data_IF_109270030503
#
_entry.id   IF_109270030503
#
_cell.length_a   1.000
_cell.length_b   1.000
_cell.length_c   1.000
_cell.angle_alpha   90.00
_cell.angle_beta   90.00
_cell.angle_gamma   90.00
#
_symmetry.space_group_name_H-M   'P 1'
#
loop_
_entity.id
_entity.type
_entity.pdbx_description
1 polymer ?
#
# COMPACT_ATOMS: atom_id res chain seq x y z
N UNK A 1 -25.02 -6.16 24.75
CA UNK A 1 -24.29 -7.14 24.97
C UNK A 1 -23.06 -6.85 23.91
N UNK A 2 -21.71 -7.69 24.67
CA UNK A 2 -20.38 -7.76 23.71
C UNK A 2 -20.51 -8.44 22.68
N UNK A 3 -19.93 -7.52 21.61
CA UNK A 3 -19.87 -8.16 20.47
C UNK A 3 -18.96 -9.42 19.82
N UNK A 4 -18.49 -10.18 21.05
CA UNK A 4 -17.93 -11.07 21.23
C UNK A 4 -18.62 -12.14 21.20
N UNK A 5 -19.62 -11.80 22.28
CA UNK A 5 -21.08 -12.51 22.53
C UNK A 5 -21.72 -13.24 21.60
N UNK A 6 -22.11 -12.35 20.61
CA UNK A 6 -22.63 -12.99 19.45
C UNK A 6 -23.12 -14.37 19.08
N UNK A 7 -23.84 -15.10 17.99
CA UNK A 7 -24.02 -16.28 17.59
C UNK A 7 -22.94 -15.80 16.29
N UNK A 8 -21.95 -16.79 16.13
CA UNK A 8 -21.58 -16.74 14.61
C UNK A 8 -22.54 -16.69 13.50
N UNK A 9 -22.00 -15.90 12.37
CA UNK A 9 -22.86 -16.37 10.93
C UNK A 9 -22.58 -17.61 10.56
N UNK A 10 -23.14 -17.80 9.23
CA UNK A 10 -22.93 -19.17 8.27
C UNK A 10 -21.84 -18.75 7.74
N UNK A 11 -20.96 -20.15 7.22
CA UNK A 11 -19.83 -19.97 6.69
C UNK A 11 -19.86 -19.15 5.59
N UNK A 12 -19.23 -18.37 5.37
CA UNK A 12 -18.58 -17.31 3.97
C UNK A 12 -19.88 -16.01 4.08
N UNK A 13 -21.12 -16.08 4.53
CA UNK A 13 -21.66 -14.70 4.59
C UNK A 13 -20.78 -13.52 5.84
N UNK A 14 -20.55 -12.63 5.53
CA UNK A 14 -19.84 -11.66 6.57
C UNK A 14 -20.76 -10.93 6.98
N UNK A 15 -22.20 -10.20 6.36
CA UNK A 15 -22.90 -9.63 7.13
C UNK A 15 -24.26 -9.44 6.01
N UNK A 16 -25.21 -8.99 6.71
CA UNK A 16 -26.81 -9.22 6.07
C UNK A 16 -27.07 -7.98 5.68
N UNK A 17 -26.86 -6.91 7.09
CA UNK A 17 -27.29 -5.65 6.32
C UNK A 17 -25.61 -4.34 6.39
N UNK A 18 -25.10 -3.54 5.38
CA UNK A 18 -24.41 -3.03 5.29
C UNK A 18 -24.71 -1.60 4.67
N UNK A 19 -24.52 -0.41 5.47
CA UNK A 19 -25.33 0.94 5.04
C UNK A 19 -23.70 1.75 5.00
N UNK A 20 -23.67 2.90 4.18
CA UNK A 20 -22.67 3.83 4.15
C UNK A 20 -22.46 4.96 3.97
N UNK A 21 -22.23 5.91 3.34
CA UNK A 21 -21.66 6.95 2.96
C UNK A 21 -21.20 7.04 1.70
N UNK A 22 -19.94 6.03 1.47
CA UNK A 22 -19.32 5.93 0.14
C UNK A 22 -18.06 6.91 0.56
N UNK A 23 -17.19 6.87 -0.30
CA UNK A 23 -15.39 7.12 -0.27
C UNK A 23 -15.67 8.78 0.28
N UNK A 24 -14.92 9.26 1.00
CA UNK A 24 -14.65 10.93 0.70
C UNK A 24 -13.45 10.91 -0.21
N UNK A 25 -13.86 11.83 -1.46
CA UNK A 25 -13.07 11.81 -2.53
C UNK A 25 -11.86 13.22 -1.60
N UNK A 26 -10.79 12.91 -2.23
CA UNK A 26 -9.39 14.46 -1.96
C UNK A 26 -10.14 15.41 -2.72
N UNK A 27 -9.55 16.51 -2.33
CA UNK A 27 -10.49 18.07 -2.94
C UNK A 27 -9.66 18.03 -3.54
N UNK A 28 -10.30 18.99 -4.92
CA UNK A 28 -9.74 19.16 -6.32
C UNK A 28 -8.70 20.08 -6.40
N UNK A 29 -8.06 20.23 -7.10
CA UNK A 29 -6.24 20.81 -6.94
C UNK A 29 -6.43 22.17 -6.78
N UNK A 30 -5.77 22.83 -6.00
CA UNK A 30 -6.09 24.18 -6.03
C UNK A 30 -4.55 24.77 -6.66
N UNK A 31 -4.94 25.88 -7.86
CA UNK A 31 -3.91 26.13 -8.29
C UNK A 31 -2.68 27.27 -7.68
N UNK A 32 -1.37 27.14 -8.38
CA UNK A 32 -0.34 27.90 -7.90
C UNK A 32 -0.64 29.44 -7.43
N UNK A 33 -0.58 29.86 -6.68
CA UNK A 33 -0.91 31.91 -6.78
C UNK A 33 0.21 32.33 -7.82
N UNK A 34 -0.13 33.63 -8.74
CA UNK A 34 0.26 33.96 -9.96
C UNK A 34 1.89 34.65 -9.50
N UNK A 35 2.37 34.63 -8.30
CA UNK A 35 3.29 35.24 -7.66
C UNK A 35 4.75 33.89 -7.83
N UNK A 36 3.90 32.63 -7.84
CA UNK A 36 4.87 30.86 -7.96
C UNK A 36 5.06 30.83 -9.29
N UNK A 37 6.08 30.90 -9.64
CA UNK A 37 6.53 30.26 -11.30
C UNK A 37 7.15 28.83 -11.31
N UNK A 38 6.65 28.34 -12.51
CA UNK A 38 7.56 27.23 -12.98
C UNK A 38 8.62 27.89 -14.07
N UNK A 39 9.75 27.31 -13.78
CA UNK A 39 10.76 27.65 -15.22
C UNK A 39 11.20 27.03 -15.63
N UNK A 40 11.41 26.51 -17.15
CA UNK A 40 12.61 25.96 -17.86
C UNK A 40 13.09 26.21 -18.52
N UNK A 41 14.94 26.41 -18.39
CA UNK A 41 15.50 27.12 -19.06
C UNK A 41 15.81 28.40 -18.77
N UNK A 42 15.73 28.63 -17.44
CA UNK A 42 15.85 29.87 -17.06
C UNK A 42 14.93 31.04 -17.15
N UNK A 43 13.62 30.40 -17.91
CA UNK A 43 12.32 31.26 -18.28
C UNK A 43 11.31 30.80 -17.87
N UNK A 44 10.57 32.36 -17.35
CA UNK A 44 9.40 31.44 -16.10
C UNK A 44 8.20 30.82 -17.42
N UNK A 45 7.82 29.84 -17.14
CA UNK A 45 6.40 29.08 -18.37
C UNK A 45 5.63 29.16 -17.60
N UNK A 46 4.37 29.81 -17.59
CA UNK A 46 3.21 28.91 -16.81
C UNK A 46 2.07 27.70 -17.70
N UNK A 47 2.28 26.68 -16.74
CA UNK A 47 1.78 25.30 -16.83
C UNK A 47 0.10 25.13 -16.56
N UNK A 48 -0.25 24.41 -17.96
CA UNK A 48 -1.75 24.36 -17.62
C UNK A 48 -2.19 23.22 -16.38
N UNK A 49 -3.56 23.43 -15.81
CA UNK A 49 -3.83 23.47 -14.50
C UNK A 49 -3.27 21.52 -14.05
N UNK A 50 -3.35 20.27 -14.88
CA UNK A 50 -3.06 19.37 -15.14
C UNK A 50 -1.76 18.99 -14.80
N UNK A 51 -0.88 19.55 -15.92
CA UNK A 51 0.66 19.72 -15.55
C UNK A 51 1.46 20.79 -14.46
N UNK A 52 0.18 21.47 -14.02
CA UNK A 52 0.66 22.25 -12.40
C UNK A 52 0.74 21.56 -11.62
N UNK A 53 -0.32 20.55 -11.70
CA UNK A 53 -0.82 19.56 -10.18
C UNK A 53 0.20 18.78 -10.11
N UNK A 54 0.50 18.11 -11.37
CA UNK A 54 1.66 17.47 -11.35
C UNK A 54 3.41 17.55 -10.71
N UNK A 55 3.63 18.98 -11.79
CA UNK A 55 4.36 19.54 -11.19
C UNK A 55 5.12 20.17 -9.83
N UNK A 56 3.82 20.34 -9.02
CA UNK A 56 3.66 20.44 -7.23
C UNK A 56 4.13 18.88 -6.91
N UNK A 57 3.80 17.83 -7.45
CA UNK A 57 4.22 16.84 -6.45
C UNK A 57 5.57 16.45 -6.45
N UNK A 58 6.42 16.76 -7.74
CA UNK A 58 7.46 16.47 -7.58
C UNK A 58 8.35 17.91 -6.74
N UNK A 59 7.67 19.09 -6.83
CA UNK A 59 8.76 19.94 -6.31
C UNK A 59 8.60 19.89 -4.93
N UNK A 60 7.33 19.16 -4.31
CA UNK A 60 7.24 19.05 -2.91
C UNK A 60 8.18 18.22 -2.43
N UNK A 61 8.71 17.09 -3.46
CA UNK A 61 9.90 16.05 -3.15
C UNK A 61 11.46 16.28 -3.51
N UNK A 62 11.39 17.73 -3.93
CA UNK A 62 12.74 18.42 -3.88
C UNK A 62 14.26 17.83 -3.32
N UNK A 63 14.14 17.59 -1.94
CA UNK A 63 14.98 17.72 -0.98
C UNK A 63 14.90 15.88 -0.33
N UNK A 64 13.89 15.19 -1.02
CA UNK A 64 13.75 14.08 -0.67
C UNK A 64 15.06 12.98 -1.71
N UNK A 65 15.60 11.80 -1.15
CA UNK A 65 16.35 10.97 -1.54
C UNK A 65 15.89 10.40 -3.27
N UNK A 66 14.46 10.37 -3.03
CA UNK A 66 14.41 10.03 -4.18
C UNK A 66 13.92 10.84 -5.41
N UNK A 67 13.90 11.70 -5.51
CA UNK A 67 14.23 12.94 -7.01
C UNK A 67 15.81 12.79 -6.90
N UNK A 68 16.91 12.30 -6.32
CA UNK A 68 17.77 11.88 -7.18
C UNK A 68 18.00 10.61 -7.63
N UNK A 69 17.38 9.63 -7.42
CA UNK A 69 17.21 8.59 -8.56
C UNK A 69 16.52 8.57 -9.42
N UNK A 70 17.66 8.13 -11.02
CA UNK A 70 17.16 7.83 -11.96
C UNK A 70 15.88 7.19 -12.25
N UNK A 71 15.94 6.31 -11.61
CA UNK A 71 14.42 5.24 -12.30
C UNK A 71 13.31 6.04 -11.85
N UNK A 72 13.38 7.26 -10.22
CA UNK A 72 12.37 7.85 -10.44
C UNK A 72 11.95 9.20 -11.27
N UNK A 73 12.97 9.35 -11.58
CA UNK A 73 13.71 11.20 -12.59
C UNK A 73 12.48 10.78 -13.66
N UNK A 74 13.48 9.86 -14.53
CA UNK A 74 12.79 8.84 -15.69
C UNK A 74 10.91 8.55 -15.67
N UNK A 75 10.82 7.93 -15.00
CA UNK A 75 8.97 7.45 -14.57
C UNK A 75 8.69 8.78 -14.35
N UNK A 76 8.88 9.60 -13.47
CA UNK A 76 8.08 11.13 -13.38
C UNK A 76 8.35 12.13 -14.65
N UNK A 77 9.14 12.09 -15.43
CA UNK A 77 9.35 13.09 -16.44
C UNK A 77 8.41 12.32 -17.52
N UNK A 78 8.67 10.86 -17.96
CA UNK A 78 7.46 10.25 -19.11
C UNK A 78 6.16 10.61 -18.38
N UNK A 79 5.33 10.35 -17.11
CA UNK A 79 4.28 10.14 -16.81
C UNK A 79 4.06 11.73 -17.07
N UNK A 80 4.76 12.73 -16.61
CA UNK A 80 4.10 14.01 -16.58
C UNK A 80 4.11 15.10 -17.67
N UNK A 81 4.96 14.48 -19.25
CA UNK A 81 4.96 14.37 -19.91
C UNK A 81 3.28 14.09 -20.79
N UNK A 82 2.78 12.97 -20.52
CA UNK A 82 1.38 12.72 -20.92
C UNK A 82 0.82 13.75 -20.80
N UNK A 83 0.39 13.95 -19.34
CA UNK A 83 -0.68 14.89 -19.32
C UNK A 83 -0.21 16.52 -19.34
N UNK A 84 0.64 16.69 -20.04
CA UNK A 84 1.20 17.79 -20.95
C UNK A 84 0.48 18.09 -22.11
N UNK A 85 0.05 19.42 -22.51
CA UNK A 85 -0.67 20.11 -23.39
C UNK A 85 0.79 20.23 -24.86
N UNK A 86 0.27 20.20 -25.73
CA UNK A 86 1.19 19.87 -27.08
C UNK A 86 1.67 20.68 -27.20
N UNK A 87 1.79 22.35 -26.19
CA UNK A 87 2.91 23.54 -26.56
C UNK A 87 3.28 23.20 -25.55
N UNK A 88 3.24 22.45 -24.04
CA UNK A 88 3.72 22.45 -23.35
C UNK A 88 4.88 21.22 -23.41
N UNK A 89 4.73 20.12 -24.57
CA UNK A 89 5.38 18.71 -24.73
C UNK A 89 6.70 19.53 -25.64
N UNK A 90 5.98 20.67 -26.64
CA UNK A 90 7.33 20.69 -27.66
C UNK A 90 8.07 21.71 -26.63
N UNK A 91 7.57 22.43 -25.74
CA UNK A 91 8.84 23.18 -25.02
C UNK A 91 9.83 22.49 -23.84
N UNK A 92 8.80 21.46 -23.04
CA UNK A 92 9.48 20.67 -22.08
C UNK A 92 10.06 19.58 -22.69
N UNK A 93 11.51 19.43 -22.71
CA UNK A 93 12.17 17.84 -23.33
C UNK A 93 13.23 17.61 -22.80
N UNK A 94 13.81 18.29 -21.79
CA UNK A 94 14.45 17.98 -20.79
C UNK A 94 14.35 17.96 -18.91
N UNK A 95 14.38 17.07 -18.77
CA UNK A 95 13.80 17.65 -16.85
C UNK A 95 15.19 18.48 -16.29
N UNK A 96 16.34 18.00 -16.72
CA UNK A 96 17.46 18.60 -15.99
C UNK A 96 17.12 20.65 -16.39
N UNK A 97 16.75 21.08 -17.09
CA UNK A 97 16.20 22.06 -17.62
C UNK A 97 14.86 22.78 -16.95
N UNK A 98 14.35 22.24 -16.42
CA UNK A 98 12.97 22.43 -15.17
C UNK A 98 13.69 22.69 -13.77
N UNK A 99 12.85 24.02 -13.68
CA UNK A 99 13.47 24.39 -12.47
C UNK A 99 12.22 24.66 -11.56
N UNK A 100 11.80 23.88 -10.21
CA UNK A 100 10.75 23.90 -9.30
C UNK A 100 11.45 24.57 -8.10
N UNK A 101 11.83 24.97 -7.62
CA UNK A 101 12.45 25.68 -6.82
C UNK A 101 11.64 26.11 -5.87
N UNK A 102 10.93 27.44 -6.88
CA UNK A 102 9.96 28.16 -6.45
C UNK A 102 8.60 27.77 -5.92
N UNK A 103 8.34 27.04 -6.56
CA UNK A 103 7.21 26.04 -6.23
C UNK A 103 7.45 25.04 -4.94
N UNK A 104 8.59 24.53 -4.55
CA UNK A 104 9.29 23.84 -3.36
C UNK A 104 8.93 24.48 -2.53
N UNK A 105 9.73 26.25 -2.62
CA UNK A 105 9.31 27.11 -1.77
C UNK A 105 8.05 28.02 -1.26
N UNK A 106 7.41 27.25 -1.99
CA UNK A 106 6.11 28.17 -2.27
C UNK A 106 5.19 26.63 -1.00
N UNK A 107 5.50 25.70 -1.25
CA UNK A 107 5.52 24.68 -0.06
C UNK A 107 6.09 24.60 1.56
N UNK A 108 7.06 24.60 1.46
CA UNK A 108 7.49 24.76 2.42
C UNK A 108 7.58 25.80 3.59
N UNK A 109 6.77 27.36 2.79
CA UNK A 109 6.95 28.06 3.22
C UNK A 109 4.96 28.05 4.41
N UNK A 110 4.27 27.33 3.13
CA UNK A 110 2.89 26.85 3.24
C UNK A 110 2.95 25.75 4.36
N UNK A 111 3.76 25.21 4.52
CA UNK A 111 3.63 23.86 5.70
C UNK A 111 4.22 24.59 6.84
N UNK A 112 5.05 25.38 6.84
CA UNK A 112 5.39 26.44 8.11
C UNK A 112 4.42 26.95 8.93
N UNK A 113 3.67 27.98 7.79
CA UNK A 113 2.44 28.84 8.30
C UNK A 113 1.43 28.09 8.92
N UNK A 114 1.06 26.88 8.16
CA UNK A 114 0.17 25.68 8.51
C UNK A 114 0.32 25.08 9.77
N UNK A 115 2.05 25.21 10.06
CA UNK A 115 2.26 24.73 11.73
C UNK A 115 2.38 25.96 12.70
N UNK A 116 2.02 27.39 12.32
CA UNK A 116 1.93 28.90 12.60
C UNK A 116 0.81 28.84 13.17
N UNK A 117 -0.16 28.37 12.65
CA UNK A 117 -1.76 28.87 12.44
C UNK A 117 -2.39 29.24 13.92
N UNK A 118 -3.00 30.03 14.13
CA UNK A 118 -3.30 30.30 15.61
C UNK A 118 -4.33 29.54 16.27
N UNK A 119 -4.69 29.16 17.65
CA UNK A 119 -5.65 28.16 17.85
C UNK A 119 -6.98 28.19 17.61
N UNK A 120 -7.24 28.92 16.80
CA UNK A 120 -8.72 29.38 16.94
C UNK A 120 -8.66 28.83 15.31
N UNK A 121 -7.94 29.04 14.46
CA UNK A 121 -8.11 28.53 13.14
C UNK A 121 -7.33 26.99 12.75
N UNK A 122 -7.29 26.51 13.69
CA UNK A 122 -6.66 25.32 14.43
C UNK A 122 -8.01 24.19 14.46
N UNK A 123 -8.28 25.02 15.38
CA UNK A 123 -9.65 24.64 15.92
C UNK A 123 -11.39 24.10 14.52
N UNK A 124 -11.01 25.22 14.49
CA UNK A 124 -12.13 25.64 12.90
C UNK A 124 -11.85 24.29 11.91
N UNK A 125 -10.45 23.97 11.74
CA UNK A 125 -9.81 22.96 10.93
C UNK A 125 -10.13 21.23 10.94
N UNK A 126 -10.24 21.42 12.92
CA UNK A 126 -10.03 20.26 13.29
C UNK A 126 -11.67 20.23 13.52
N UNK A 127 -12.82 20.59 13.87
CA UNK A 127 -14.27 20.54 13.27
C UNK A 127 -14.65 20.59 12.27
N UNK A 128 -14.42 20.80 11.30
CA UNK A 128 -14.29 20.35 10.34
C UNK A 128 -13.94 18.58 9.45
N UNK A 129 -12.83 19.03 9.91
CA UNK A 129 -12.15 16.91 9.91
C UNK A 129 -13.56 16.45 10.61
N UNK A 130 -13.65 16.66 11.96
CA UNK A 130 -14.65 16.00 12.58
C UNK A 130 -16.06 15.41 11.98
N UNK A 131 -16.42 16.87 11.66
CA UNK A 131 -17.86 16.61 10.68
C UNK A 131 -17.81 15.61 9.56
N UNK A 132 -16.60 15.76 8.74
CA UNK A 132 -16.31 14.66 7.82
C UNK A 132 -15.90 13.50 8.02
N UNK A 133 -15.32 12.79 9.40
CA UNK A 133 -15.66 11.80 10.11
C UNK A 133 -16.61 11.15 10.34
N UNK A 134 -17.10 12.33 10.93
CA UNK A 134 -18.69 11.65 11.38
C UNK A 134 -19.77 11.03 10.70
N UNK A 135 -19.57 11.76 9.31
CA UNK A 135 -20.72 11.78 7.76
C UNK A 135 -19.72 10.47 7.30
N UNK A 136 -18.68 10.09 6.98
CA UNK A 136 -18.41 9.16 6.54
C UNK A 136 -17.41 8.44 6.73
N UNK A 137 -16.92 8.76 7.90
CA UNK A 137 -15.94 7.85 8.78
C UNK A 137 -16.74 6.59 9.44
N UNK A 138 -18.12 6.38 9.21
CA UNK A 138 -18.79 5.33 9.70
C UNK A 138 -19.46 4.67 8.56
N UNK A 139 -20.19 3.10 9.54
CA UNK A 139 -21.12 2.49 8.59
C UNK A 139 -21.88 2.04 9.35
N UNK A 140 -22.88 1.50 8.80
CA UNK A 140 -24.02 0.41 9.67
C UNK A 140 -24.05 -1.02 8.95
N UNK A 141 -23.15 -1.66 9.93
CA UNK A 141 -23.05 -3.17 9.75
C UNK A 141 -23.72 -3.72 10.88
N UNK A 142 -24.82 -4.94 10.79
CA UNK A 142 -25.72 -5.30 11.06
C UNK A 142 -26.77 -4.96 11.95
N UNK A 143 -26.75 -3.70 12.08
CA UNK A 143 -27.04 -2.79 13.25
C UNK A 143 -26.21 -2.26 13.95
N UNK A 144 -25.05 -2.18 13.96
CA UNK A 144 -24.02 -1.59 14.95
C UNK A 144 -23.31 -0.37 14.20
N UNK A 145 -23.22 0.87 14.27
CA UNK A 145 -22.31 1.71 14.06
C UNK A 145 -20.77 1.08 14.02
N UNK A 146 -20.23 0.90 13.11
CA UNK A 146 -18.92 0.56 12.91
C UNK A 146 -18.11 1.92 12.49
N UNK A 147 -16.97 1.74 12.71
CA UNK A 147 -15.70 3.12 12.44
C UNK A 147 -15.34 2.21 11.14
N UNK A 148 -15.19 3.28 10.18
CA UNK A 148 -14.24 3.10 8.73
C UNK A 148 -12.81 3.41 8.97
N UNK A 149 -11.46 2.29 8.28
CA UNK A 149 -10.41 2.19 8.48
C UNK A 149 -9.93 3.69 7.78
N UNK A 150 -10.60 3.80 6.69
CA UNK A 150 -9.77 4.50 5.53
C UNK A 150 -10.86 4.49 4.29
N UNK A 151 -11.94 6.01 4.87
CA UNK A 151 -13.01 6.52 4.09
C UNK A 151 -12.09 7.34 2.90
N UNK A 152 -10.91 7.94 3.22
CA UNK A 152 -11.06 8.84 2.28
C UNK A 152 -10.39 8.32 1.04
N UNK A 153 -10.12 8.43 0.03
CA UNK A 153 -9.67 7.91 -1.41
C UNK A 153 -8.03 8.36 -1.42
N UNK A 154 -7.20 7.84 -2.07
CA UNK A 154 -5.85 7.91 -1.33
C UNK A 154 -5.89 8.97 -2.79
N UNK A 155 -5.01 10.68 -2.53
CA UNK A 155 -4.82 11.16 -3.05
C UNK A 155 -3.51 10.97 -4.62
N UNK A 156 -3.78 11.65 -5.40
CA UNK A 156 -2.61 11.78 -6.53
C UNK A 156 -1.51 12.54 -5.91
N UNK A 157 -0.94 11.52 -6.72
CA UNK A 157 0.89 11.97 -6.50
C UNK A 157 1.86 10.73 -6.86
N UNK A 158 3.04 10.67 -6.68
CA UNK A 158 4.51 9.98 -7.62
C UNK A 158 4.09 9.29 -6.47
N UNK A 159 4.45 7.88 -7.17
CA UNK A 159 4.65 6.67 -6.33
C UNK A 159 5.95 6.05 -6.27
N UNK A 160 5.65 5.84 -5.13
CA UNK A 160 7.32 5.96 -3.76
C UNK A 160 7.56 4.44 -3.41
N UNK A 161 7.11 3.31 -4.24
CA UNK A 161 7.89 1.91 -4.25
C UNK A 161 9.26 2.16 -3.06
N UNK A 162 8.88 1.19 -2.12
CA UNK A 162 10.21 0.83 -1.62
C UNK A 162 11.39 -0.15 -2.29
N UNK A 163 12.43 0.30 -1.61
CA UNK A 163 13.99 -0.30 -2.32
C UNK A 163 14.32 0.16 -3.75
N UNK A 164 14.72 -0.64 -4.56
CA UNK A 164 14.74 -0.44 -6.13
C UNK A 164 13.54 -0.61 -6.96
N UNK A 165 12.70 -0.23 -6.67
CA UNK A 165 10.98 -0.29 -7.24
C UNK A 165 11.28 -0.34 -8.72
N UNK A 166 10.87 -0.84 -9.35
CA UNK A 166 11.24 -0.19 -10.84
C UNK A 166 9.75 1.01 -11.46
N UNK A 167 8.89 1.00 -11.02
CA UNK A 167 7.76 2.05 -11.11
C UNK A 167 7.98 3.29 -9.80
N UNK A 168 8.56 3.66 -9.25
CA UNK A 168 8.86 4.72 -8.66
C UNK A 168 9.03 5.93 -9.46
N UNK A 169 8.19 7.02 -9.05
CA UNK A 169 7.98 7.83 -9.98
C UNK A 169 6.45 7.93 -10.77
N UNK A 170 6.34 6.93 -10.87
CA UNK A 170 5.40 7.02 -11.98
C UNK A 170 3.99 7.83 -11.41
N UNK A 171 3.12 8.26 -11.92
CA UNK A 171 2.24 8.96 -11.74
C UNK A 171 1.01 8.11 -11.11
N UNK A 172 0.72 8.30 -9.58
CA UNK A 172 -0.88 7.57 -9.01
C UNK A 172 -1.58 8.81 -9.32
N UNK A 173 -2.62 8.41 -10.40
CA UNK A 173 -3.81 9.19 -10.91
C UNK A 173 -4.79 9.66 -9.81
N UNK A 174 -5.48 10.44 -9.74
CA UNK A 174 -6.78 10.83 -8.92
C UNK A 174 -7.69 10.07 -9.33
N UNK A 175 -8.18 9.47 -8.09
CA UNK A 175 -9.37 8.42 -8.51
C UNK A 175 -10.97 9.18 -8.46
N UNK A 176 -11.54 8.91 -9.22
CA UNK A 176 -13.09 9.25 -9.46
C UNK A 176 -14.05 8.29 -9.34
N UNK A 177 -14.88 9.23 -9.28
CA UNK A 177 -16.26 7.98 -8.75
C UNK A 177 -16.46 7.28 -10.35
N UNK A 178 -16.12 7.50 -10.85
CA UNK A 178 -16.13 6.48 -12.36
C UNK A 178 -15.19 5.27 -12.18
N UNK A 179 -14.24 5.44 -11.28
CA UNK A 179 -13.61 4.22 -10.99
C UNK A 179 -13.82 3.27 -9.72
N UNK A 180 -15.09 4.06 -9.09
CA UNK A 180 -15.38 3.38 -7.68
C UNK A 180 -16.20 2.45 -8.04
N UNK A 181 -16.30 1.14 -7.34
CA UNK A 181 -17.19 0.47 -6.97
C UNK A 181 -17.82 0.24 -5.70
N UNK A 182 -19.22 0.59 -5.36
CA UNK A 182 -19.41 0.37 -4.29
C UNK A 182 -20.28 -1.11 -3.91
N UNK A 183 -20.14 -1.32 -2.71
CA UNK A 183 -20.96 -2.63 -1.71
C UNK A 183 -21.21 -2.23 -0.73
N UNK A 184 -23.04 -2.08 -1.17
CA UNK A 184 -23.96 -2.47 0.10
C UNK A 184 -25.26 -3.10 0.06
N UNK A 185 -25.91 -3.46 1.20
CA UNK A 185 -26.89 -4.10 0.99
C UNK A 185 -28.00 -3.54 -0.12
N UNK A 186 -28.52 -4.60 -0.74
CA UNK A 186 -29.92 -4.24 -1.57
C UNK A 186 -30.75 -3.24 -0.97
N UNK A 187 -31.55 -3.43 0.36
CA UNK A 187 -32.19 -2.69 1.07
C UNK A 187 -31.82 -1.24 1.63
N UNK A 188 -30.51 -1.10 1.89
CA UNK A 188 -29.87 0.22 2.47
C UNK A 188 -30.05 1.33 1.48
N UNK A 189 -30.10 2.34 2.09
CA UNK A 189 -29.90 3.84 1.22
C UNK A 189 -28.11 3.84 0.43
N UNK A 190 -28.15 3.96 -0.85
CA UNK A 190 -27.37 3.41 -1.60
C UNK A 190 -26.43 5.07 -1.82
N UNK A 191 -25.53 5.20 -1.43
CA UNK A 191 -24.47 6.48 -1.76
C UNK A 191 -24.65 7.45 -2.50
N UNK A 192 -24.96 8.07 -2.55
CA UNK A 192 -24.71 9.53 -3.89
C UNK A 192 -24.05 9.27 -4.27
N UNK A 193 -23.32 9.28 -5.46
CA UNK A 193 -22.21 10.18 -5.99
C UNK A 193 -22.37 11.59 -5.97
N UNK A 194 -20.86 11.82 -6.30
CA UNK A 194 -20.34 13.42 -6.60
C UNK A 194 -21.47 14.18 -7.40
N UNK A 195 -22.02 15.16 -7.84
CA UNK A 195 -22.66 15.96 -8.60
C UNK A 195 -22.29 15.90 -9.75
N UNK A 196 -23.35 15.31 -10.69
CA UNK A 196 -22.37 15.64 -12.38
C UNK A 196 -21.86 13.87 -12.41
N UNK A 197 -21.82 12.74 -11.75
CA UNK A 197 -20.95 11.78 -11.95
C UNK A 197 -21.41 10.75 -11.18
N UNK A 198 -21.02 9.26 -11.36
CA UNK A 198 -21.58 8.26 -11.45
C UNK A 198 -20.44 7.04 -10.93
N UNK A 199 -21.35 6.13 -9.96
CA UNK A 199 -20.54 4.88 -9.91
C UNK A 199 -19.62 4.01 -10.84
N UNK A 200 -18.64 3.70 -11.21
CA UNK A 200 -18.44 2.51 -12.11
C UNK A 200 -19.47 1.50 -12.01
N UNK A 201 -20.46 0.73 -10.66
CA UNK A 201 -20.53 0.25 -10.72
C UNK A 201 -20.96 -0.30 -8.58
N UNK A 202 -22.64 -0.47 -8.02
CA UNK A 202 -22.79 -0.24 -7.36
C UNK A 202 -23.55 -2.32 -7.22
N UNK A 203 -23.22 -2.90 -6.16
CA UNK A 203 -23.21 -4.15 -6.00
C UNK A 203 -23.85 -4.17 -4.69
N UNK A 204 -24.08 -5.40 -4.25
CA UNK A 204 -24.69 -6.13 -2.86
C UNK A 204 -23.44 -7.64 -2.99
N UNK A 205 -22.62 -7.55 -2.53
CA UNK A 205 -21.89 -8.47 -2.91
C UNK A 205 -21.45 -9.24 -0.69
N UNK A 206 -22.34 -9.89 -0.12
CA UNK A 206 -22.39 -10.55 1.50
C UNK A 206 -21.06 -11.24 1.85
N UNK A 207 -20.53 -11.64 1.02
CA UNK A 207 -18.94 -12.87 0.91
C UNK A 207 -17.99 -11.97 1.11
N UNK A 208 -17.85 -10.65 1.21
CA UNK A 208 -16.68 -9.94 1.09
C UNK A 208 -17.05 -8.84 2.36
N UNK A 209 -15.52 -8.13 2.94
CA UNK A 209 -15.62 -7.34 3.76
C UNK A 209 -15.66 -6.08 3.62
N UNK A 210 -15.64 -5.66 2.27
CA UNK A 210 -14.88 -3.96 1.82
C UNK A 210 -16.17 -3.16 1.64
N UNK A 211 -16.14 -2.01 1.08
CA UNK A 211 -16.94 -1.24 1.54
C UNK A 211 -17.64 -0.60 0.42
N UNK A 212 -16.20 -0.06 -0.39
CA UNK A 212 -15.83 0.78 -1.52
C UNK A 212 -14.69 -0.25 -2.34
N UNK A 213 -14.67 -0.22 -3.62
CA UNK A 213 -13.21 -0.57 -3.95
C UNK A 213 -13.04 -0.26 -5.60
N UNK A 214 -11.26 0.37 -5.91
CA UNK A 214 -11.19 1.02 -6.83
C UNK A 214 -9.66 0.38 -7.83
N UNK A 215 -9.47 0.08 -9.00
CA UNK A 215 -8.14 -0.53 -9.62
C UNK A 215 -7.59 0.75 -9.24
N UNK A 216 -6.18 0.46 -8.81
CA UNK A 216 -5.32 2.11 -8.57
C UNK A 216 -4.18 1.78 -10.14
N UNK A 217 -3.96 2.70 -10.76
CA UNK A 217 -2.70 2.63 -11.60
C UNK A 217 -1.59 1.94 -12.02
N UNK A 218 -1.11 1.77 -11.50
CA UNK A 218 0.43 1.84 -10.67
C UNK A 218 0.56 0.06 -11.16
N UNK A 219 0.15 -0.65 -10.34
CA UNK A 219 0.07 -2.27 -10.33
C UNK A 219 -1.23 -2.73 -11.13
N UNK A 220 -2.09 -1.88 -11.66
CA UNK A 220 -3.37 -2.49 -11.50
C UNK A 220 -3.91 -3.28 -10.58
N UNK A 221 -3.63 -3.17 -9.09
CA UNK A 221 -4.22 -3.77 -8.06
C UNK A 221 -5.38 -3.00 -7.67
N UNK A 222 -6.27 -4.25 -6.87
CA UNK A 222 -7.39 -3.68 -6.37
C UNK A 222 -7.29 -2.93 -5.06
N UNK A 223 -7.67 -1.76 -4.66
CA UNK A 223 -7.64 -1.04 -3.34
C UNK A 223 -9.21 -0.67 -2.71
N UNK A 224 -9.22 -1.18 -1.51
CA UNK A 224 -10.49 -1.66 -0.83
C UNK A 224 -10.56 -0.08 0.26
N UNK A 225 -11.94 -0.16 0.39
CA UNK A 225 -12.15 0.59 2.03
C UNK A 225 -12.81 -0.50 3.01
N UNK A 226 -12.11 -0.71 4.15
CA UNK A 226 -12.47 -1.64 4.81
C UNK A 226 -12.73 -1.29 6.13
N UNK A 227 -13.77 -1.82 6.97
CA UNK A 227 -13.41 -1.38 8.53
C UNK A 227 -12.58 -1.30 9.35
N UNK A 228 -12.45 -0.77 10.14
CA UNK A 228 -11.15 -0.23 11.34
C UNK A 228 -10.94 -1.72 11.89
N UNK A 229 -9.94 -1.94 12.58
CA UNK A 229 -9.17 -3.16 13.25
C UNK A 229 -9.98 -3.32 14.45
N UNK A 230 -10.59 -2.09 15.20
CA UNK A 230 -11.90 -2.44 16.04
C UNK A 230 -13.46 -2.77 16.24
N UNK A 231 -13.84 -3.48 14.74
CA UNK A 231 -14.34 -3.24 14.07
C UNK A 231 -14.92 -4.75 14.86
N UNK A 232 -16.24 -5.48 14.69
CA UNK A 232 -16.46 -6.89 14.73
C UNK A 232 -15.88 -7.91 13.99
N UNK A 233 -15.67 -7.54 12.58
CA UNK A 233 -15.78 -8.57 11.49
C UNK A 233 -13.92 -8.14 11.34
N UNK A 234 -13.20 -7.75 11.73
CA UNK A 234 -11.33 -7.49 12.06
C UNK A 234 -11.08 -8.15 13.30
N UNK A 235 -11.89 -7.79 14.27
CA UNK A 235 -11.47 -8.57 15.45
C UNK A 235 -11.57 -10.22 15.66
N UNK A 236 -12.90 -10.53 15.22
CA UNK A 236 -13.16 -11.91 15.01
C UNK A 236 -12.34 -12.68 14.30
N UNK A 237 -11.52 -12.31 13.06
CA UNK A 237 -10.68 -12.66 11.93
C UNK A 237 -9.17 -12.51 12.59
N UNK A 238 -8.86 -11.22 13.50
CA UNK A 238 -7.94 -11.20 14.01
C UNK A 238 -7.81 -12.26 15.53
N UNK A 239 -9.14 -12.65 15.94
CA UNK A 239 -9.34 -13.81 16.84
C UNK A 239 -8.50 -15.30 16.47
N UNK A 240 -9.27 -15.44 15.42
CA UNK A 240 -9.35 -16.46 14.86
C UNK A 240 -8.17 -16.94 14.45
N UNK A 241 -7.53 -15.96 13.86
CA UNK A 241 -5.97 -16.01 13.68
C UNK A 241 -5.30 -16.67 14.47
N UNK A 242 -4.92 -15.99 15.71
CA UNK A 242 -4.82 -16.82 16.97
C UNK A 242 -4.92 -17.84 17.42
N UNK A 243 -6.25 -18.27 17.37
CA UNK A 243 -6.74 -19.50 17.48
C UNK A 243 -5.91 -20.34 16.13
N UNK A 244 -6.04 -19.99 15.44
CA UNK A 244 -5.08 -21.05 14.17
C UNK A 244 -3.86 -21.24 15.13
N UNK A 245 -2.51 -20.70 15.39
CA UNK A 245 -1.43 -20.29 16.01
C UNK A 245 -1.28 -21.24 17.37
N UNK A 246 -2.26 -21.04 18.07
CA UNK A 246 -2.67 -22.14 19.36
C UNK A 246 -3.28 -23.16 18.93
N UNK A 247 -3.91 -23.99 17.90
CA UNK A 247 -3.81 -25.09 17.53
C UNK A 247 -2.83 -25.81 16.86
N UNK A 248 -1.69 -24.69 16.37
CA UNK A 248 -0.34 -25.10 15.24
C UNK A 248 0.40 -25.35 16.87
N UNK A 249 0.54 -25.04 18.27
CA UNK A 249 1.19 -25.07 19.11
C UNK A 249 1.47 -26.64 19.67
N UNK A 250 -0.09 -27.45 19.73
CA UNK A 250 -0.53 -28.43 20.05
C UNK A 250 0.07 -29.83 19.05
N UNK A 251 0.09 -29.40 17.40
CA UNK A 251 0.76 -30.02 16.95
C UNK A 251 2.33 -29.76 16.48
N UNK A 252 2.63 -28.86 16.50
CA UNK A 252 4.25 -28.72 15.90
C UNK A 252 4.70 -29.55 16.15
N UNK A 253 5.32 -30.31 17.29
CA UNK A 253 6.34 -31.08 17.11
C UNK A 253 6.06 -32.42 16.41
N UNK A 254 5.03 -32.82 15.85
CA UNK A 254 4.30 -34.53 15.09
C UNK A 254 5.29 -33.26 13.79
N UNK A 255 4.81 -31.97 13.50
CA UNK A 255 4.63 -31.35 12.07
C UNK A 255 6.73 -31.30 11.92
N UNK A 256 6.90 -30.98 12.63
CA UNK A 256 8.75 -31.23 13.14
C UNK A 256 9.36 -32.56 12.94
N UNK A 257 8.12 -33.41 13.77
CA UNK A 257 9.20 -34.71 13.42
C UNK A 257 9.17 -35.64 11.91
N UNK A 258 8.05 -34.92 11.21
CA UNK A 258 7.74 -34.86 9.84
C UNK A 258 8.73 -34.11 8.65
N UNK A 259 8.41 -33.13 8.98
CA UNK A 259 9.71 -32.71 7.94
C UNK A 259 11.48 -33.26 7.80
N UNK A 260 11.35 -33.08 9.61
CA UNK A 260 12.65 -34.17 9.76
C UNK A 260 13.01 -35.30 9.01
N UNK A 261 11.93 -36.30 9.06
CA UNK A 261 12.25 -37.27 8.44
C UNK A 261 12.21 -37.05 6.33
N UNK A 262 11.27 -36.32 6.04
CA UNK A 262 11.17 -35.89 4.63
C UNK A 262 12.65 -35.79 4.25
N UNK A 263 13.68 -35.05 5.00
CA UNK A 263 15.33 -34.91 4.12
C UNK A 263 15.59 -35.94 3.61
N UNK A 264 15.42 -36.88 4.30
CA UNK A 264 15.79 -38.48 3.93
C UNK A 264 15.05 -38.85 2.59
N UNK A 265 13.91 -38.43 2.00
CA UNK A 265 13.02 -38.79 1.16
C UNK A 265 13.13 -38.67 -0.24
N UNK A 266 13.52 -39.93 -0.88
CA UNK A 266 13.83 -40.32 -2.72
C UNK A 266 13.49 -38.72 -3.07
N UNK A 267 11.92 -38.85 -3.21
CA UNK A 267 11.68 -37.76 -3.57
C UNK A 267 11.99 -35.89 -3.52
N UNK A 268 12.48 -35.27 -4.21
CA UNK A 268 13.64 -34.18 -4.07
C UNK A 268 12.51 -32.93 -4.14
N UNK A 269 11.01 -32.81 -4.41
CA UNK A 269 10.40 -32.17 -3.64
C UNK A 269 9.79 -32.04 -2.54
N UNK A 270 9.73 -33.22 -1.86
CA UNK A 270 9.35 -33.28 -0.76
C UNK A 270 10.56 -33.06 0.76
N UNK A 271 12.12 -33.11 0.28
CA UNK A 271 13.66 -32.44 1.01
C UNK A 271 13.27 -31.04 0.32
N UNK A 272 12.92 -30.32 -0.50
CA UNK A 272 12.99 -28.78 -0.79
C UNK A 272 11.94 -28.28 0.06
N UNK A 273 10.65 -28.98 0.36
CA UNK A 273 9.23 -28.69 0.89
C UNK A 273 9.64 -28.59 2.26
N UNK A 274 10.26 -29.87 3.05
CA UNK A 274 10.77 -29.85 4.50
C UNK A 274 12.02 -28.81 4.87
N UNK A 275 12.76 -28.73 3.69
CA UNK A 275 14.18 -27.80 4.02
C UNK A 275 13.56 -26.55 4.13
N UNK A 276 12.37 -25.67 3.28
CA UNK A 276 11.82 -24.46 3.32
C UNK A 276 11.24 -24.53 4.62
N UNK A 277 10.46 -25.22 5.43
CA UNK A 277 9.28 -25.80 6.40
C UNK A 277 10.25 -25.44 7.43
N UNK A 278 11.42 -25.97 7.68
CA UNK A 278 12.76 -26.35 8.83
C UNK A 278 12.80 -24.40 8.80
N UNK A 279 13.25 -23.50 7.56
CA UNK A 279 13.52 -22.60 7.58
C UNK A 279 12.73 -21.54 8.15
N UNK A 280 11.38 -21.61 7.37
CA UNK A 280 10.26 -20.74 8.14
C UNK A 280 10.06 -21.12 9.79
N UNK A 281 10.12 -22.30 9.95
CA UNK A 281 10.03 -22.73 11.50
C UNK A 281 10.40 -22.36 12.74
N UNK A 282 12.37 -22.15 11.85
CA UNK A 282 13.26 -21.07 12.72
C UNK A 282 13.74 -20.19 12.71
N UNK A 283 13.72 -19.17 11.56
CA UNK A 283 14.07 -18.45 11.50
C UNK A 283 13.12 -17.66 10.86
N UNK A 284 11.82 -17.86 10.81
CA UNK A 284 10.61 -16.88 10.72
C UNK A 284 10.51 -16.56 9.96
N UNK A 285 10.96 -17.23 8.79
CA UNK A 285 11.03 -16.36 7.35
C UNK A 285 10.02 -16.31 7.07
N UNK A 286 9.19 -15.48 5.56
CA UNK A 286 8.31 -14.83 5.21
C UNK A 286 8.19 -16.34 4.17
N UNK A 287 7.33 -16.71 3.67
CA UNK A 287 6.84 -17.87 2.61
C UNK A 287 7.51 -17.33 1.28
N UNK A 288 7.81 -15.97 0.74
CA UNK A 288 8.04 -16.15 -0.36
C UNK A 288 7.70 -16.36 -1.47
N UNK A 289 5.99 -15.18 -2.00
CA UNK A 289 5.55 -15.48 -3.00
C UNK A 289 6.36 -14.96 -4.57
N UNK A 290 6.55 -15.83 -5.61
CA UNK A 290 6.70 -15.38 -6.74
C UNK A 290 6.87 -14.06 -7.15
N UNK A 291 7.06 -13.52 -7.84
CA UNK A 291 6.91 -11.92 -8.50
C UNK A 291 7.19 -11.72 -9.76
N UNK A 292 6.40 -10.75 -10.44
CA UNK A 292 6.50 -10.72 -11.63
C UNK A 292 7.54 -9.50 -11.68
N UNK A 293 8.81 -10.21 -12.25
CA UNK A 293 10.12 -9.74 -12.93
C UNK A 293 10.18 -8.12 -14.11
N UNK A 294 10.62 -7.12 -13.00
CA UNK A 294 10.73 -5.96 -13.76
C UNK A 294 9.15 -4.82 -13.38
N UNK A 295 8.34 -5.62 -12.74
CA UNK A 295 6.90 -5.06 -12.02
C UNK A 295 6.86 -4.75 -10.22
N UNK A 296 7.81 -5.09 -9.88
CA UNK A 296 8.38 -5.28 -8.46
C UNK A 296 9.61 -5.15 -8.26
N UNK A 297 9.91 -4.51 -6.81
CA UNK A 297 11.20 -4.30 -6.19
C UNK A 297 11.65 -6.37 -6.07
N UNK A 298 12.93 -6.58 -6.42
CA UNK A 298 13.45 -7.51 -6.21
C UNK A 298 13.29 -7.87 -4.76
N UNK A 299 12.63 -8.86 -4.33
CA UNK A 299 12.57 -9.42 -2.63
C UNK A 299 12.42 -10.57 -2.75
N UNK A 300 12.69 -11.39 -1.73
CA UNK A 300 12.80 -12.91 -1.79
C UNK A 300 12.24 -13.44 -0.26
N UNK A 301 11.38 -14.17 -0.49
CA UNK A 301 11.09 -14.99 0.80
C UNK A 301 11.70 -16.59 0.69
N UNK A 302 11.00 -17.40 1.69
CA UNK A 302 11.81 -18.77 2.12
C UNK A 302 11.69 -19.40 0.63
N UNK A 303 10.95 -19.44 0.33
CA UNK A 303 10.40 -20.44 -1.40
C UNK A 303 10.80 -19.74 -2.48
N UNK A 304 11.41 -18.10 -2.84
CA UNK A 304 11.53 -18.09 -3.52
C UNK A 304 13.00 -17.10 -3.21
N UNK A 305 14.04 -17.96 -2.67
CA UNK A 305 15.32 -17.38 -2.55
C UNK A 305 16.21 -18.52 -3.97
N UNK A 306 16.93 -17.65 -4.16
CA UNK A 306 17.83 -17.95 -5.34
C UNK A 306 19.40 -18.22 -4.50
N UNK A 307 20.39 -19.10 -5.49
CA UNK A 307 21.78 -19.71 -4.92
C UNK A 307 22.34 -18.54 -4.48
N UNK A 308 22.68 -17.01 -5.16
CA UNK A 308 23.12 -16.49 -4.83
C UNK A 308 22.97 -15.53 -3.37
N UNK A 309 21.68 -16.05 -2.67
CA UNK A 309 21.22 -15.12 -1.63
C UNK A 309 21.43 -16.33 -0.09
N UNK A 310 22.42 -17.39 -0.48
CA UNK A 310 22.89 -18.64 0.42
C UNK A 310 24.22 -19.15 0.26
N UNK A 311 25.33 -18.62 1.03
CA UNK A 311 26.27 -19.52 1.39
C UNK A 311 26.46 -20.60 2.22
N UNK A 312 26.81 -21.56 1.85
CA UNK A 312 27.33 -22.73 2.43
C UNK A 312 28.46 -22.83 3.31
N UNK A 313 28.86 -22.99 4.38
CA UNK A 313 30.42 -23.04 5.16
C UNK A 313 30.34 -24.50 6.34
N UNK A 314 31.25 -24.91 5.80
CA UNK A 314 31.89 -26.23 6.44
C UNK A 314 31.81 -26.42 7.66
N UNK A 315 32.60 -24.89 8.33
CA UNK A 315 33.14 -24.54 9.57
C UNK A 315 32.78 -23.05 9.20
N UNK A 316 32.49 -21.80 10.30
CA UNK A 316 32.62 -20.81 10.36
C UNK A 316 32.34 -20.09 11.86
N UNK A 317 33.18 -19.54 12.12
CA UNK A 317 33.12 -18.57 13.46
C UNK A 317 32.66 -20.03 14.94
N UNK A 318 33.64 -21.31 14.99
CA UNK A 318 33.88 -21.95 15.79
C UNK A 318 32.52 -23.15 15.88
N UNK A 319 31.66 -23.22 14.56
CA UNK A 319 29.93 -23.84 14.48
C UNK A 319 30.38 -24.43 12.95
N UNK A 320 29.52 -25.50 13.39
CA UNK A 320 29.88 -26.68 12.00
C UNK A 320 28.26 -26.30 11.32
N UNK A 321 28.67 -27.10 9.93
CA UNK A 321 27.45 -26.82 8.97
C UNK A 321 26.56 -25.34 8.95
N UNK A 322 27.50 -24.18 8.61
CA UNK A 322 26.76 -22.93 9.05
C UNK A 322 25.97 -22.44 7.20
N UNK A 323 24.78 -22.01 7.44
CA UNK A 323 24.35 -21.33 6.52
C UNK A 323 24.37 -20.26 6.63
N UNK A 324 24.90 -19.33 5.85
CA UNK A 324 24.92 -17.60 5.87
C UNK A 324 23.61 -17.44 4.70
N UNK A 325 23.06 -16.28 5.25
CA UNK A 325 21.59 -15.84 4.55
C UNK A 325 22.05 -14.21 4.35
N UNK A 326 22.09 -14.31 3.03
CA UNK A 326 22.27 -12.51 2.98
C UNK A 326 20.97 -12.39 1.12
N UNK A 327 19.88 -11.78 1.93
CA UNK A 327 18.95 -11.20 0.81
C UNK A 327 17.82 -9.85 1.70
N UNK A 328 17.34 -9.05 0.24
CA UNK A 328 16.52 -8.26 0.80
C UNK A 328 14.78 -9.18 1.07
N UNK A 329 14.56 -8.96 2.39
CA UNK A 329 12.90 -9.12 2.08
C UNK A 329 11.82 -8.33 2.09
N UNK A 330 10.52 -8.55 2.66
CA UNK A 330 9.44 -7.62 2.37
C UNK A 330 9.94 -6.11 2.71
N UNK A 331 9.88 -5.19 2.06
CA UNK A 331 10.33 -3.79 1.88
C UNK A 331 11.44 -3.33 1.71
N UNK A 332 12.07 -4.33 1.22
CA UNK A 332 13.63 -4.33 0.85
C UNK A 332 14.80 -4.52 1.87
N UNK A 333 14.09 -4.73 2.80
CA UNK A 333 15.15 -4.87 4.45
C UNK A 333 15.83 -5.85 4.24
N UNK A 334 17.10 -5.85 4.44
CA UNK A 334 17.96 -6.71 4.14
C UNK A 334 17.89 -8.19 5.31
N UNK A 335 18.02 -9.29 5.11
CA UNK A 335 18.35 -10.10 6.03
C UNK A 335 19.58 -10.77 6.11
N UNK A 336 20.19 -10.31 7.18
CA UNK A 336 21.25 -10.98 7.03
C UNK A 336 21.69 -11.93 8.61
N UNK A 337 22.18 -13.40 8.45
CA UNK A 337 22.64 -14.27 8.92
C UNK A 337 23.04 -15.40 8.94
N UNK A 338 24.05 -15.93 9.57
CA UNK A 338 24.92 -17.06 9.62
C UNK A 338 23.88 -17.63 11.03
N UNK A 339 23.66 -18.80 10.57
CA UNK A 339 23.16 -20.09 11.07
C UNK A 339 23.05 -21.38 11.40
N UNK A 340 23.66 -22.03 12.15
CA UNK A 340 24.07 -23.64 11.89
C UNK A 340 22.74 -24.41 12.10
N UNK A 341 23.04 -25.38 10.97
CA UNK A 341 21.86 -25.62 10.62
C UNK A 341 22.09 -27.42 10.67
N UNK A 342 21.13 -28.44 11.41
CA UNK A 342 21.32 -30.01 11.28
C UNK A 342 22.18 -30.12 10.11
N UNK A 343 22.75 -31.20 10.26
CA UNK A 343 23.89 -31.90 9.25
C UNK A 343 22.92 -32.29 7.68
N UNK A 344 21.92 -33.10 7.96
CA UNK A 344 20.88 -33.14 6.66
C UNK A 344 20.17 -32.20 5.66
N UNK A 345 20.21 -31.11 6.34
CA UNK A 345 19.74 -30.04 5.99
C UNK A 345 20.67 -29.28 5.09
#
# INVERSE_FOLDING_TARGET
CSRWEEEKKEDGVKWMQLEHRGPYFVPPYEPLPEDVRFYYDGKPLKLSLATEEIATFYAKMLDHEYTTKEIFQNNFFHDWRKEMTSEEQEIIKDLGKCDFREIHKYFVDKNEARKALPKEEKQKLKEEAEKIQEEYGYCILDGHREKIGNFKTEPPGLFRGRGEHPKMGMLKKRIMPEDVIINCSKDSKIPVPPEGHKWKEVRCDNTVTWLASWTENIQNALKYIMLNPSSKLKGEKDWEKYEVARRLKDVVHTIRAQYRKDWKSKEIKKQQRAVALYFIDKLALRAGNEKEEGETADTVGCCSLRVEHIQLHAQLDGQKNVVEFDFLGKDSIRYYNKVSVEKPV
#
